data_IF_162803753526
#
_entry.id   IF_162803753526
#
_cell.length_a   1.000
_cell.length_b   1.000
_cell.length_c   1.000
_cell.angle_alpha   90.00
_cell.angle_beta   90.00
_cell.angle_gamma   90.00
#
_symmetry.space_group_name_H-M   'P 1'
#
loop_
_entity.id
_entity.type
_entity.pdbx_description
1 polymer ?
#
# COMPACT_ATOMS: atom_id res chain seq x y z
N UNK A 1 3.27 1.51 -19.21
CA UNK A 1 2.31 0.98 -18.24
C UNK A 1 3.15 -0.12 -17.24
N UNK A 2 3.82 0.67 -16.33
CA UNK A 2 4.99 -0.25 -16.09
C UNK A 2 4.44 -0.60 -14.57
N UNK A 3 3.75 -1.55 -14.62
CA UNK A 3 3.05 -2.55 -13.58
C UNK A 3 3.70 -3.64 -13.55
N UNK A 4 4.32 -4.42 -12.32
CA UNK A 4 4.85 -5.61 -12.09
C UNK A 4 3.46 -6.99 -12.58
N UNK A 5 4.13 -8.05 -13.00
CA UNK A 5 3.21 -9.06 -13.68
C UNK A 5 2.75 -9.40 -12.33
N UNK A 6 1.15 -9.90 -12.18
CA UNK A 6 0.71 -10.52 -11.44
C UNK A 6 1.23 -12.02 -10.43
N UNK A 7 1.26 -12.16 -9.51
CA UNK A 7 2.11 -13.37 -9.23
C UNK A 7 1.46 -13.99 -8.04
N UNK A 8 1.32 -14.87 -7.43
CA UNK A 8 1.35 -15.83 -5.86
C UNK A 8 2.31 -15.67 -5.37
N UNK A 9 1.87 -15.52 -3.80
CA UNK A 9 3.36 -15.84 -2.85
C UNK A 9 3.70 -17.04 -2.94
N UNK A 10 5.47 -17.03 -3.27
CA UNK A 10 6.20 -18.33 -3.07
C UNK A 10 5.82 -19.03 -4.55
N UNK A 11 5.52 -18.13 -5.99
CA UNK A 11 5.03 -18.77 -7.13
C UNK A 11 6.67 -18.81 -7.80
N UNK A 12 7.85 -17.73 -7.01
CA UNK A 12 9.05 -18.16 -7.80
C UNK A 12 10.20 -19.19 -7.49
N UNK A 13 9.99 -19.56 -6.32
CA UNK A 13 10.17 -20.63 -5.62
C UNK A 13 9.48 -22.02 -5.80
N UNK A 14 8.23 -22.20 -6.00
CA UNK A 14 7.33 -23.28 -6.23
C UNK A 14 6.09 -22.72 -7.37
N UNK A 15 6.79 -23.26 -8.56
CA UNK A 15 5.28 -22.64 -9.70
C UNK A 15 4.50 -23.56 -9.87
N UNK A 16 4.27 -24.52 -8.89
CA UNK A 16 2.63 -25.34 -9.12
C UNK A 16 2.50 -26.20 -7.71
N UNK A 17 1.07 -26.10 -6.83
CA UNK A 17 0.78 -26.06 -5.49
C UNK A 17 1.80 -26.75 -4.42
N UNK A 18 2.45 -26.38 -3.80
CA UNK A 18 3.68 -26.64 -3.08
C UNK A 18 3.32 -27.60 -2.01
N UNK A 19 3.42 -28.44 -1.88
CA UNK A 19 3.38 -29.56 -0.15
C UNK A 19 3.77 -29.13 0.88
N UNK A 20 2.97 -29.27 1.69
CA UNK A 20 3.58 -28.47 3.38
C UNK A 20 4.59 -28.76 3.74
N UNK A 21 5.53 -29.70 3.41
CA UNK A 21 6.84 -29.94 3.57
C UNK A 21 7.52 -28.96 2.94
N UNK A 22 7.77 -28.74 1.60
CA UNK A 22 7.71 -27.85 1.13
C UNK A 22 7.61 -26.39 1.25
N UNK A 23 6.50 -25.54 1.85
CA UNK A 23 6.25 -24.88 2.59
C UNK A 23 7.00 -24.36 3.61
N UNK A 24 6.58 -25.57 4.66
CA UNK A 24 7.54 -25.57 5.81
C UNK A 24 8.81 -25.51 6.07
N UNK A 25 9.73 -26.17 5.00
CA UNK A 25 10.90 -26.15 4.58
C UNK A 25 11.38 -23.90 4.31
N UNK A 26 10.74 -23.73 2.92
CA UNK A 26 10.88 -22.47 2.92
C UNK A 26 10.41 -21.32 3.89
N UNK A 27 9.24 -21.03 4.37
CA UNK A 27 8.77 -20.03 5.04
C UNK A 27 9.36 -20.78 6.84
N UNK A 28 9.48 -21.73 7.24
CA UNK A 28 9.54 -22.15 8.67
C UNK A 28 11.24 -22.16 8.97
N UNK A 29 12.08 -22.60 8.01
CA UNK A 29 13.75 -23.30 8.16
C UNK A 29 14.28 -22.33 7.54
N UNK A 30 13.82 -22.33 6.42
CA UNK A 30 14.97 -20.94 5.35
C UNK A 30 14.43 -19.73 5.70
N UNK A 31 13.23 -19.54 6.21
CA UNK A 31 12.56 -18.28 6.93
C UNK A 31 12.44 -17.18 5.45
N UNK A 32 12.52 -18.10 4.65
CA UNK A 32 12.33 -16.91 3.21
C UNK A 32 10.48 -16.68 3.15
N UNK A 33 10.80 -14.97 2.73
CA UNK A 33 9.39 -14.38 2.61
C UNK A 33 9.04 -14.17 1.30
N UNK A 34 8.16 -13.84 0.75
CA UNK A 34 7.72 -13.16 -1.06
C UNK A 34 8.50 -12.20 -1.34
N UNK A 35 8.99 -11.83 -2.32
CA UNK A 35 10.09 -10.95 -2.70
C UNK A 35 9.32 -10.01 -3.10
N UNK A 36 9.65 -8.48 -2.85
CA UNK A 36 9.22 -7.14 -3.29
C UNK A 36 9.73 -6.58 -4.10
N UNK A 37 9.28 -5.79 -5.24
CA UNK A 37 9.76 -5.06 -6.02
C UNK A 37 10.25 -4.13 -5.87
N UNK A 38 11.88 -3.96 -6.06
CA UNK A 38 12.25 -3.03 -5.83
C UNK A 38 11.80 -1.19 -6.19
N UNK A 39 11.07 -1.38 -7.28
CA UNK A 39 10.26 0.12 -7.43
C UNK A 39 9.24 0.59 -6.22
N UNK A 40 9.17 -0.56 -5.71
CA UNK A 40 7.48 0.10 -4.47
C UNK A 40 8.36 0.30 -3.65
N UNK A 41 9.74 0.17 -3.28
CA UNK A 41 10.60 0.76 -2.23
C UNK A 41 10.62 2.60 -2.36
N UNK A 42 10.50 3.05 -3.89
CA UNK A 42 10.84 4.07 -4.52
C UNK A 42 9.81 5.04 -4.13
N UNK A 43 8.24 4.52 -3.89
CA UNK A 43 7.04 5.10 -3.65
C UNK A 43 7.04 5.30 -2.25
N UNK A 44 6.94 5.79 -1.50
CA UNK A 44 6.01 6.36 0.05
C UNK A 44 5.45 5.41 0.66
N UNK A 45 4.20 5.42 -0.04
CA UNK A 45 3.28 4.48 0.04
C UNK A 45 3.01 3.09 0.13
N UNK A 46 3.84 2.64 -1.17
CA UNK A 46 4.04 0.97 -1.32
C UNK A 46 5.44 0.70 -0.62
N UNK A 47 6.30 1.64 -0.17
CA UNK A 47 7.03 1.23 0.86
C UNK A 47 6.87 1.08 2.10
N UNK A 48 5.79 1.97 3.02
CA UNK A 48 4.88 2.06 3.76
C UNK A 48 4.27 0.58 3.71
N UNK A 49 3.48 -0.15 2.61
CA UNK A 49 2.76 -1.39 2.73
C UNK A 49 3.96 -2.42 2.79
N UNK A 50 5.03 -2.29 2.13
CA UNK A 50 6.47 -3.70 2.30
C UNK A 50 6.47 -3.42 3.31
N UNK A 51 6.52 -2.29 4.47
CA UNK A 51 7.05 -2.42 5.79
C UNK A 51 6.02 -3.19 6.80
N UNK A 52 4.66 -2.79 6.72
CA UNK A 52 3.88 -3.57 7.15
C UNK A 52 3.68 -4.94 6.76
N UNK A 53 4.32 -5.71 5.55
CA UNK A 53 4.09 -6.75 5.46
C UNK A 53 5.53 -7.93 6.15
N UNK A 54 6.32 -6.63 6.52
CA UNK A 54 7.51 -7.22 6.98
C UNK A 54 6.97 -7.50 8.60
N UNK A 55 6.38 -6.21 9.33
CA UNK A 55 6.62 -6.55 10.07
C UNK A 55 5.13 -7.64 10.63
N UNK A 56 4.42 -8.21 9.60
CA UNK A 56 3.62 -9.21 9.53
C UNK A 56 4.01 -10.18 9.53
N UNK A 57 4.91 -10.37 9.30
CA UNK A 57 5.63 -11.53 8.48
C UNK A 57 7.23 -11.64 9.68
N UNK A 58 6.83 -11.39 11.04
CA UNK A 58 7.94 -11.74 12.02
C UNK A 58 7.40 -13.14 12.52
N UNK A 59 8.75 -13.99 12.33
CA UNK A 59 8.66 -15.70 13.11
C UNK A 59 7.96 -15.24 14.67
N UNK A 60 7.83 -14.71 15.92
CA UNK A 60 6.92 -14.23 16.58
C UNK A 60 5.44 -14.29 16.67
N UNK A 61 4.73 -14.78 16.22
CA UNK A 61 3.41 -14.19 16.64
C UNK A 61 2.89 -13.28 17.27
N UNK A 62 3.69 -13.23 18.69
CA UNK A 62 3.02 -11.68 19.66
C UNK A 62 4.07 -10.86 19.58
N UNK A 63 4.91 -10.93 18.43
CA UNK A 63 5.44 -9.34 17.62
C UNK A 63 4.43 -8.87 16.37
N UNK A 64 3.75 -9.86 15.81
CA UNK A 64 2.78 -9.67 14.96
C UNK A 64 1.45 -8.13 15.62
N UNK A 65 1.49 -7.65 14.41
CA UNK A 65 0.45 -6.39 14.70
C UNK A 65 -1.13 -7.11 14.93
N UNK A 66 -1.84 -7.23 15.60
CA UNK A 66 -3.18 -6.88 15.22
C UNK A 66 -4.14 -5.98 14.25
N UNK A 67 -4.94 -7.35 14.13
CA UNK A 67 -5.77 -6.52 13.11
C UNK A 67 -6.52 -4.69 12.91
N UNK A 68 -7.03 -4.61 14.29
CA UNK A 68 -6.87 -2.83 14.62
C UNK A 68 -6.06 -1.93 14.11
N UNK A 69 -4.84 -2.44 14.60
CA UNK A 69 -3.28 -1.57 14.65
C UNK A 69 -3.49 -1.36 12.90
N UNK A 70 -2.92 -2.80 12.44
CA UNK A 70 -3.24 -2.96 10.98
C UNK A 70 -3.78 -1.92 10.09
N UNK A 71 -5.12 -1.54 10.72
CA UNK A 71 -6.12 -1.02 9.92
C UNK A 71 -5.50 0.61 10.48
N UNK A 72 -5.69 1.09 11.66
CA UNK A 72 -4.98 2.10 12.06
C UNK A 72 -3.47 2.94 11.52
N UNK A 73 -2.91 2.14 11.33
CA UNK A 73 -1.66 2.53 10.64
C UNK A 73 -1.91 2.60 9.22
N UNK A 74 -2.49 2.16 8.39
CA UNK A 74 -2.76 2.24 6.88
C UNK A 74 -3.81 3.21 7.33
N UNK A 75 -4.96 4.15 8.06
CA UNK A 75 -5.82 4.58 8.18
C UNK A 75 -4.74 6.32 8.07
N UNK A 76 -3.44 5.94 8.82
CA UNK A 76 -2.86 7.06 9.33
C UNK A 76 -1.90 7.99 7.95
N UNK A 77 -1.76 6.45 7.36
CA UNK A 77 -1.11 6.91 6.15
C UNK A 77 -1.71 7.79 5.36
N UNK A 78 -2.94 6.74 5.27
CA UNK A 78 -4.32 8.20 3.93
C UNK A 78 -4.10 9.22 4.15
N UNK A 79 -4.31 9.27 5.63
CA UNK A 79 -4.27 10.53 5.97
C UNK A 79 -3.17 11.67 5.39
N UNK A 80 -2.21 11.06 6.03
CA UNK A 80 -1.11 11.81 5.37
C UNK A 80 -0.23 12.46 4.27
N UNK A 81 -1.07 11.30 3.08
CA UNK A 81 -1.51 11.43 2.06
C UNK A 81 -2.15 12.56 1.21
N UNK A 82 -3.18 12.42 1.78
CA UNK A 82 -4.46 13.62 2.18
C UNK A 82 -3.77 14.86 2.28
N UNK A 83 -3.06 14.75 3.73
CA UNK A 83 -2.86 16.64 3.93
C UNK A 83 -1.60 16.56 3.02
N UNK A 84 -1.08 16.19 2.67
CA UNK A 84 0.60 16.27 1.28
C UNK A 84 -0.09 16.60 0.39
N UNK A 85 -1.25 16.31 -0.13
CA UNK A 85 -1.73 16.70 -1.41
C UNK A 85 -2.48 18.04 -1.30
N UNK A 86 -2.86 18.86 -0.41
CA UNK A 86 -3.80 19.71 -0.31
C UNK A 86 -3.08 21.23 -1.00
N UNK A 87 -1.46 21.31 -1.96
CA UNK A 87 -1.46 22.33 -2.53
C UNK A 87 -1.11 21.94 -3.83
N UNK A 88 -2.43 21.11 -4.85
CA UNK A 88 -2.46 20.74 -6.14
C UNK A 88 -3.71 20.88 -6.90
N UNK A 89 -4.90 22.05 -5.62
CA UNK A 89 -5.95 22.44 -6.38
C UNK A 89 -5.89 23.94 -6.17
N UNK A 90 -5.11 24.52 -7.06
CA UNK A 90 -5.40 26.30 -7.29
C UNK A 90 -6.42 26.30 -8.21
N UNK A 91 -7.77 26.72 -7.40
CA UNK A 91 -8.61 26.47 -8.76
C UNK A 91 -8.76 28.11 -9.58
N UNK A 92 -8.41 28.10 -10.74
CA UNK A 92 -8.63 29.32 -12.15
C UNK A 92 -9.43 30.37 -11.35
N UNK A 93 -8.91 31.18 -10.79
CA UNK A 93 -9.17 32.77 -10.23
C UNK A 93 -10.39 32.98 -11.66
N UNK A 94 -12.03 32.96 -11.64
CA UNK A 94 -12.71 33.38 -12.15
C UNK A 94 -12.87 34.60 -12.05
N UNK A 95 -12.59 35.55 -12.87
CA UNK A 95 -12.71 36.96 -13.00
C UNK A 95 -13.99 36.97 -12.40
N UNK A 96 -14.25 38.00 -11.91
CA UNK A 96 -15.77 38.76 -11.51
C UNK A 96 -16.08 39.16 -12.62
N UNK A 97 -17.05 39.04 -13.17
CA UNK A 97 -17.99 39.40 -14.36
C UNK A 97 -19.37 40.59 -13.56
N UNK A 98 -19.02 41.25 -14.19
CA UNK A 98 -19.88 42.92 -13.61
C UNK A 98 -20.93 42.46 -14.61
N UNK A 99 -22.15 42.48 -13.26
CA UNK A 99 -23.83 42.68 -13.42
C UNK A 99 -24.76 42.75 -14.52
N UNK A 100 -25.47 42.34 -14.95
CA UNK A 100 -26.76 43.02 -14.74
C UNK A 100 -28.04 41.96 -14.73
N UNK A 101 -29.28 42.18 -13.81
CA UNK A 101 -30.74 41.77 -14.16
C UNK A 101 -31.29 41.64 -13.02
N UNK A 102 -32.50 41.75 -12.49
CA UNK A 102 -33.29 41.51 -11.34
C UNK A 102 -34.52 40.33 -11.58
N UNK A 103 -34.46 39.49 -10.44
CA UNK A 103 -35.17 38.15 -10.52
C UNK A 103 -36.99 39.09 -10.54
N UNK A 104 -37.60 38.55 -11.55
CA UNK A 104 -39.47 38.67 -11.46
C UNK A 104 -39.67 37.79 -12.91
N UNK A 105 -40.22 36.83 -12.76
CA UNK A 105 -41.77 36.62 -12.28
C UNK A 105 -41.52 35.00 -11.29
#
# INVERSE_FOLDING_TARGET
NDADPYQLPYEDIYPSSPSIEQMCEAVCTKKIRPATSKRWLTNPILCHAVRLCEELWIDDPACRLGSLNIKKQLKNQMELVENSSSYVNVEPQQQPTPNDGPWTA
#
